data_IF_988262634405
#
_entry.id   IF_988262634405
#
_cell.length_a   1.000
_cell.length_b   1.000
_cell.length_c   1.000
_cell.angle_alpha   90.00
_cell.angle_beta   90.00
_cell.angle_gamma   90.00
#
_symmetry.space_group_name_H-M   'P 1'
#
loop_
_entity.id
_entity.type
_entity.pdbx_description
1 polymer ?
#
# COMPACT_ATOMS: atom_id res chain seq x y z
N UNK A 1 -42.80 -26.04 4.25
CA UNK A 1 -41.39 -26.49 4.02
C UNK A 1 -40.83 -26.30 2.77
N UNK A 2 -39.70 -25.48 3.29
CA UNK A 2 -38.63 -24.83 2.88
C UNK A 2 -37.60 -25.57 3.14
N UNK A 3 -36.12 -26.48 2.50
CA UNK A 3 -35.07 -26.44 2.68
C UNK A 3 -34.29 -25.64 3.43
N UNK A 4 -33.96 -25.79 3.97
CA UNK A 4 -32.48 -24.67 4.91
C UNK A 4 -31.21 -24.92 4.53
N UNK A 5 -31.53 -23.71 3.02
CA UNK A 5 -30.05 -24.01 2.40
C UNK A 5 -28.75 -23.61 3.48
N UNK A 6 -28.32 -24.74 2.99
CA UNK A 6 -26.11 -24.36 3.78
C UNK A 6 -26.46 -23.74 4.49
N UNK A 7 -25.48 -23.95 5.55
CA UNK A 7 -23.96 -23.14 6.42
C UNK A 7 -23.21 -22.89 5.21
N UNK A 8 -23.61 -21.59 4.96
CA UNK A 8 -22.08 -20.77 4.31
C UNK A 8 -20.82 -20.90 5.67
N UNK A 9 -20.50 -22.05 5.81
CA UNK A 9 -19.02 -21.88 6.29
C UNK A 9 -18.25 -20.36 5.97
N UNK A 10 -18.48 -19.75 6.72
CA UNK A 10 -17.25 -18.26 6.12
C UNK A 10 -15.93 -18.88 6.72
N UNK A 11 -15.28 -19.78 5.64
CA UNK A 11 -13.77 -20.67 6.42
C UNK A 11 -13.33 -19.40 7.00
N UNK A 12 -12.50 -19.28 8.22
CA UNK A 12 -12.01 -18.42 8.95
C UNK A 12 -10.60 -18.34 7.88
N UNK A 13 -10.67 -16.83 7.30
CA UNK A 13 -9.58 -16.51 6.69
C UNK A 13 -8.95 -15.73 7.73
N UNK A 14 -8.54 -16.17 8.92
CA UNK A 14 -7.22 -16.20 9.71
C UNK A 14 -6.22 -17.47 9.44
N UNK A 15 -5.36 -16.67 8.33
CA UNK A 15 -4.16 -17.37 7.74
C UNK A 15 -3.40 -16.75 6.83
N UNK A 16 -3.61 -16.07 5.98
CA UNK A 16 -2.46 -15.55 5.27
C UNK A 16 -1.14 -15.10 5.95
N UNK A 17 -1.02 -15.72 6.54
CA UNK A 17 0.62 -14.92 6.91
C UNK A 17 1.45 -14.18 6.00
N UNK A 18 0.93 -12.78 6.41
CA UNK A 18 2.04 -11.80 5.76
C UNK A 18 3.70 -12.47 5.37
N UNK A 19 3.60 -13.06 4.15
CA UNK A 19 5.08 -14.00 4.26
C UNK A 19 6.12 -13.18 3.49
N UNK A 20 6.56 -11.69 3.75
CA UNK A 20 7.65 -10.92 3.18
C UNK A 20 8.74 -11.65 3.40
N UNK A 21 9.11 -12.31 2.02
CA UNK A 21 10.16 -13.34 2.44
C UNK A 21 11.34 -12.43 1.92
N UNK A 22 11.32 -11.29 0.94
CA UNK A 22 12.87 -10.70 0.75
C UNK A 22 12.40 -9.21 1.34
N UNK A 23 13.73 -8.75 2.24
CA UNK A 23 13.59 -7.38 2.83
C UNK A 23 13.05 -7.32 4.18
N UNK A 24 13.07 -6.34 4.71
CA UNK A 24 12.82 -6.01 6.03
C UNK A 24 11.09 -6.02 5.78
N UNK A 25 10.47 -6.69 6.95
CA UNK A 25 8.79 -6.24 7.19
C UNK A 25 8.50 -4.92 7.31
N UNK A 26 9.18 -3.81 7.44
CA UNK A 26 8.66 -2.14 7.37
C UNK A 26 8.94 -1.40 5.92
N UNK A 27 8.24 -0.68 5.58
CA UNK A 27 9.15 0.55 4.35
C UNK A 27 10.25 1.23 4.21
N UNK A 28 10.92 0.45 3.79
CA UNK A 28 12.30 1.55 3.43
C UNK A 28 11.96 2.82 3.35
N UNK A 29 13.03 3.76 3.97
CA UNK A 29 13.39 5.41 3.85
C UNK A 29 13.60 5.45 1.94
N UNK A 30 14.15 4.32 1.41
CA UNK A 30 14.37 4.59 -0.15
C UNK A 30 13.01 4.57 -0.87
N UNK A 31 12.20 3.44 -0.43
CA UNK A 31 11.01 2.79 -0.81
C UNK A 31 10.12 4.18 -0.81
N UNK A 32 9.66 4.89 0.90
CA UNK A 32 9.30 5.52 0.91
C UNK A 32 9.38 6.95 0.24
N UNK A 33 10.52 7.35 -0.44
CA UNK A 33 11.40 8.44 -0.72
C UNK A 33 10.42 8.56 -2.24
N UNK A 34 11.08 7.22 -2.71
CA UNK A 34 10.35 7.07 -4.33
C UNK A 34 8.98 6.57 -4.47
N UNK A 35 8.06 6.48 -3.41
CA UNK A 35 6.66 6.17 -3.82
C UNK A 35 6.31 7.79 -3.74
N UNK A 36 6.73 8.83 -2.80
CA UNK A 36 6.28 10.45 -2.29
C UNK A 36 6.99 10.66 -3.56
N UNK A 37 7.86 10.69 -4.36
CA UNK A 37 8.40 11.33 -4.81
C UNK A 37 7.49 10.91 -6.57
N UNK A 38 7.37 9.93 -6.99
CA UNK A 38 6.33 9.02 -7.59
C UNK A 38 5.01 10.05 -7.66
N UNK A 39 4.74 10.09 -6.59
CA UNK A 39 3.30 10.26 -6.41
C UNK A 39 2.85 11.80 -6.26
N UNK A 40 4.06 12.15 -6.21
CA UNK A 40 3.80 14.19 -5.77
C UNK A 40 3.67 14.77 -7.69
N UNK A 41 4.63 13.58 -8.40
CA UNK A 41 4.84 14.48 -9.73
C UNK A 41 3.71 13.69 -10.52
N UNK A 42 2.98 12.74 -9.84
CA UNK A 42 1.70 12.69 -10.49
C UNK A 42 0.35 13.37 -10.06
N UNK A 43 1.03 14.42 -9.14
CA UNK A 43 -0.16 15.13 -8.79
C UNK A 43 0.10 16.31 -9.43
N UNK A 44 1.60 16.50 -9.11
CA UNK A 44 2.08 17.96 -10.41
C UNK A 44 1.62 18.10 -11.58
N UNK A 45 1.12 16.74 -12.41
CA UNK A 45 0.95 16.43 -13.75
C UNK A 45 -1.18 16.87 -13.66
N UNK A 46 -1.44 17.03 -12.74
CA UNK A 46 -2.96 17.00 -12.62
C UNK A 46 -3.56 15.49 -12.24
N UNK A 47 -2.94 14.52 -11.91
CA UNK A 47 -3.59 13.55 -11.34
C UNK A 47 -4.38 13.82 -10.46
N UNK A 48 -5.67 12.50 -10.16
CA UNK A 48 -6.56 13.10 -8.92
C UNK A 48 -5.97 12.44 -7.68
N UNK A 49 -6.25 13.27 -6.60
CA UNK A 49 -5.84 13.25 -5.13
C UNK A 49 -7.04 12.35 -4.68
N UNK A 50 -6.74 11.31 -3.23
CA UNK A 50 -7.12 10.60 -3.09
C UNK A 50 -8.07 10.99 -1.70
N UNK A 51 -7.35 11.64 -1.16
CA UNK A 51 -7.42 12.43 0.25
C UNK A 51 -8.38 13.76 0.12
N UNK A 52 -9.12 14.91 0.79
CA UNK A 52 -9.49 15.40 1.50
C UNK A 52 -8.51 16.63 1.77
N UNK A 53 -8.37 17.74 0.64
CA UNK A 53 -7.06 18.99 0.72
C UNK A 53 -7.63 19.69 1.62
N UNK A 54 -7.19 19.54 2.79
CA UNK A 54 -7.17 20.78 3.64
C UNK A 54 -6.40 22.20 3.22
N UNK A 55 -6.84 23.23 3.98
CA UNK A 55 -6.19 24.60 3.04
C UNK A 55 -4.84 24.67 3.45
N UNK A 56 -4.13 23.74 4.58
CA UNK A 56 -2.87 23.57 5.03
C UNK A 56 -1.75 23.06 3.78
N UNK A 57 -2.33 22.33 3.02
CA UNK A 57 -1.84 21.37 2.10
C UNK A 57 -1.43 22.06 0.93
N UNK A 58 -0.68 22.45 0.36
CA UNK A 58 -0.41 23.66 -0.95
C UNK A 58 0.75 22.48 -1.92
N UNK A 59 1.56 21.90 -1.60
CA UNK A 59 2.19 21.44 -2.18
C UNK A 59 2.41 20.15 -2.65
N UNK A 60 2.80 19.54 -3.57
CA UNK A 60 1.99 18.07 -3.96
C UNK A 60 2.87 17.02 -3.25
N UNK A 61 4.16 17.78 -2.93
CA UNK A 61 4.55 16.55 -1.70
C UNK A 61 4.10 16.07 -0.41
N UNK A 62 3.31 17.62 0.24
CA UNK A 62 2.51 17.20 1.06
C UNK A 62 1.37 16.27 0.98
N UNK A 63 0.56 16.49 0.02
CA UNK A 63 -0.49 15.47 -0.54
C UNK A 63 -0.19 14.42 -0.12
N UNK A 64 1.46 13.92 -1.62
CA UNK A 64 1.76 12.97 -1.55
C UNK A 64 1.80 11.87 -0.21
N UNK A 65 2.43 12.83 0.91
CA UNK A 65 3.11 12.50 2.30
C UNK A 65 1.61 12.09 3.36
N UNK A 66 0.63 12.68 2.92
CA UNK A 66 -0.31 12.51 3.71
C UNK A 66 -1.14 11.28 2.86
N UNK A 67 -1.15 11.37 1.44
CA UNK A 67 -1.66 9.75 0.89
C UNK A 67 -1.38 8.64 1.59
N UNK A 68 0.66 8.82 1.57
CA UNK A 68 0.83 7.77 1.79
C UNK A 68 0.74 7.08 3.32
N UNK A 69 0.44 8.39 4.01
CA UNK A 69 0.09 8.03 5.63
C UNK A 69 -1.18 7.33 6.12
N UNK A 70 -2.10 7.71 5.22
CA UNK A 70 -3.60 6.95 5.14
C UNK A 70 -3.23 5.64 4.71
N UNK A 71 -2.08 4.96 3.78
CA UNK A 71 -2.05 4.02 3.19
C UNK A 71 -3.05 3.54 1.70
N UNK A 72 -3.79 4.74 1.73
CA UNK A 72 -4.61 4.48 0.25
C UNK A 72 -4.16 4.66 -0.61
N UNK A 73 -2.82 4.65 -0.91
CA UNK A 73 -2.11 4.85 -2.51
C UNK A 73 -2.14 3.32 -3.24
N UNK A 74 -2.56 2.93 -4.31
CA UNK A 74 -2.51 1.29 -4.58
C UNK A 74 -1.13 1.31 -5.68
N UNK A 75 0.01 1.04 -4.50
CA UNK A 75 1.12 0.80 -4.91
C UNK A 75 1.46 -0.75 -4.56
N UNK A 76 1.93 -1.35 -5.31
CA UNK A 76 3.02 -2.63 -5.41
C UNK A 76 4.06 -2.07 -4.68
N UNK A 77 5.34 -2.75 -4.43
CA UNK A 77 7.29 -2.42 -4.34
C UNK A 77 7.33 -3.97 -4.70
N UNK A 78 8.18 -4.00 -5.68
CA UNK A 78 8.78 -5.05 -6.32
C UNK A 78 10.25 -4.90 -5.61
N UNK A 79 10.69 -5.66 -4.32
CA UNK A 79 11.60 -6.17 -4.23
C UNK A 79 12.58 -7.36 -5.18
N UNK A 80 13.94 -7.04 -5.36
CA UNK A 80 14.85 -8.02 -6.38
C UNK A 80 15.74 -7.98 -5.54
N UNK A 81 16.33 -9.23 -5.61
CA UNK A 81 17.73 -9.60 -4.81
C UNK A 81 18.59 -10.07 -6.38
N UNK A 82 19.88 -9.99 -6.30
CA UNK A 82 21.27 -9.33 -6.89
C UNK A 82 20.72 -10.93 -7.82
N UNK A 83 20.68 -11.96 -7.68
CA UNK A 83 19.72 -13.75 -8.68
C UNK A 83 19.08 -13.13 -9.63
N UNK A 84 18.21 -11.95 -9.80
CA UNK A 84 17.09 -11.67 -10.23
C UNK A 84 16.04 -12.29 -9.55
N UNK A 85 15.67 -12.63 -8.73
CA UNK A 85 14.24 -13.61 -7.88
C UNK A 85 14.06 -12.05 -7.27
N UNK A 86 12.05 -12.03 -7.05
CA UNK A 86 11.60 -10.84 -6.92
C UNK A 86 10.28 -11.48 -6.18
N UNK A 87 10.32 -10.26 -5.46
CA UNK A 87 8.87 -10.44 -4.38
C UNK A 87 7.89 -9.01 -4.76
N UNK A 88 6.95 -9.43 -5.23
CA UNK A 88 5.97 -7.96 -5.07
C UNK A 88 4.90 -8.37 -3.78
N UNK A 89 5.05 -6.80 -3.22
CA UNK A 89 4.62 -6.39 -1.67
C UNK A 89 3.51 -5.38 -1.83
N UNK A 90 2.23 -5.71 -1.69
CA UNK A 90 1.75 -4.62 -1.73
C UNK A 90 2.34 -3.60 -0.19
N UNK A 91 2.20 -2.34 -0.60
CA UNK A 91 2.16 -1.31 0.19
C UNK A 91 1.20 -1.64 1.53
N UNK A 92 -0.23 -2.32 1.71
CA UNK A 92 -0.66 -1.78 2.74
C UNK A 92 0.10 -2.63 3.65
N UNK A 93 0.84 -3.99 3.63
CA UNK A 93 1.37 -4.78 4.24
C UNK A 93 2.59 -4.05 5.21
N UNK A 94 3.40 -2.99 4.43
CA UNK A 94 4.43 -2.45 5.14
C UNK A 94 4.13 -1.43 6.05
N UNK A 95 2.84 -1.27 5.66
CA UNK A 95 2.24 0.23 7.05
C UNK A 95 1.72 -0.35 8.05
N UNK A 96 1.34 -1.62 8.25
CA UNK A 96 1.12 -1.69 9.62
C UNK A 96 1.61 -1.85 10.62
N UNK A 97 2.76 -1.98 10.03
CA UNK A 97 3.88 -1.98 11.24
C UNK A 97 4.36 -0.84 11.68
N UNK A 98 4.07 0.22 11.34
CA UNK A 98 4.74 1.89 12.22
C UNK A 98 4.07 2.23 13.05
#
# INVERSE_FOLDING_TARGET
>A
MKPVFGELESVDSESQKKRILIGPLKLTRFEKARIVGARALQIAMGAPILIEVKENLRSPIDIALEELKRGILPITIRRTLPDGTYQDIPLKWLLEEE
#
